data_IF_789276541139
#
_entry.id   IF_789276541139
#
_cell.length_a   1.000
_cell.length_b   1.000
_cell.length_c   1.000
_cell.angle_alpha   90.00
_cell.angle_beta   90.00
_cell.angle_gamma   90.00
#
_symmetry.space_group_name_H-M   'P 1'
#
loop_
_entity.id
_entity.type
_entity.pdbx_description
1 polymer ?
#
# COMPACT_ATOMS: atom_id res chain seq x y z
N UNK A 1 6.40 1.94 12.38
CA UNK A 1 6.31 1.39 11.66
C UNK A 1 4.60 1.48 11.38
N UNK A 2 4.52 1.45 10.21
CA UNK A 2 2.88 1.94 9.83
C UNK A 2 2.26 0.22 8.92
N UNK A 3 1.27 -0.23 10.17
CA UNK A 3 0.64 -1.07 9.57
C UNK A 3 -0.42 -1.09 8.29
N UNK A 4 -0.33 -1.91 7.08
CA UNK A 4 -0.50 -1.74 5.87
C UNK A 4 -1.49 -3.25 5.65
N UNK A 5 -2.85 -2.69 5.66
CA UNK A 5 -4.15 -3.98 5.21
C UNK A 5 -5.26 -3.46 4.12
N UNK A 6 -5.64 -4.24 3.85
CA UNK A 6 -7.19 -4.11 2.77
C UNK A 6 -7.80 -3.11 3.57
N UNK A 7 -8.51 -3.28 4.73
CA UNK A 7 -9.26 -2.30 5.55
C UNK A 7 -8.71 -1.13 5.90
N UNK A 8 -7.68 -0.58 5.30
CA UNK A 8 -7.26 0.91 6.31
C UNK A 8 -7.93 1.82 4.96
N UNK A 9 -8.09 3.09 5.43
CA UNK A 9 -8.42 4.10 4.41
C UNK A 9 -7.40 4.39 3.27
N UNK A 10 -7.78 4.34 1.72
CA UNK A 10 -6.90 4.67 0.87
C UNK A 10 -6.22 6.10 1.33
N UNK A 11 -6.92 6.95 1.92
CA UNK A 11 -5.93 8.26 2.61
C UNK A 11 -4.66 7.60 3.17
N UNK A 12 -4.56 6.97 3.99
CA UNK A 12 -3.50 6.13 4.69
C UNK A 12 -2.80 5.92 4.10
N UNK A 13 -3.34 4.56 3.03
CA UNK A 13 -2.01 4.07 1.75
C UNK A 13 -1.17 5.56 0.84
N UNK A 14 -2.32 6.61 0.40
CA UNK A 14 -1.43 7.81 -0.05
C UNK A 14 -0.86 8.85 0.77
N UNK A 15 -0.81 8.54 2.08
CA UNK A 15 0.11 8.83 2.93
C UNK A 15 1.95 8.44 3.01
N UNK A 16 1.44 7.46 3.29
CA UNK A 16 2.88 6.48 2.86
C UNK A 16 3.92 7.09 1.38
N UNK A 17 5.34 7.11 2.42
CA UNK A 17 6.31 7.54 1.37
C UNK A 17 7.37 6.48 1.49
N UNK A 18 8.17 6.95 0.41
CA UNK A 18 9.55 6.29 0.18
C UNK A 18 10.37 6.51 1.17
N UNK A 19 11.07 5.04 2.36
CA UNK A 19 11.50 5.24 3.17
C UNK A 19 10.78 5.06 4.65
N UNK A 20 9.60 4.92 4.09
CA UNK A 20 8.48 4.45 5.13
C UNK A 20 8.83 2.85 5.54
N UNK A 21 9.01 2.45 7.01
CA UNK A 21 8.93 1.31 7.77
C UNK A 21 6.81 0.67 7.59
N UNK A 22 7.13 -0.07 6.75
CA UNK A 22 5.10 -1.23 6.41
C UNK A 22 5.32 -1.92 6.90
N UNK A 23 4.06 -2.64 7.41
CA UNK A 23 3.85 -4.41 7.51
C UNK A 23 2.44 -4.50 7.21
N UNK A 24 2.31 -5.50 6.82
CA UNK A 24 1.00 -6.31 6.51
C UNK A 24 0.83 -7.16 7.75
N UNK A 25 1.32 -7.35 8.77
CA UNK A 25 1.21 -8.61 9.81
C UNK A 25 1.97 -10.11 9.14
N UNK A 26 2.02 -10.43 7.60
CA UNK A 26 2.99 -11.51 7.08
C UNK A 26 4.34 -10.81 6.86
N UNK A 27 4.49 -10.03 6.20
CA UNK A 27 5.81 -8.89 5.91
C UNK A 27 5.74 -7.39 6.46
N UNK A 28 7.17 -7.17 6.93
CA UNK A 28 7.64 -5.87 7.11
C UNK A 28 8.55 -5.97 6.39
N UNK A 29 8.97 -3.94 6.26
CA UNK A 29 10.04 -3.74 5.69
C UNK A 29 10.20 -2.34 5.66
N UNK A 30 11.27 -1.81 5.47
CA UNK A 30 11.18 -0.60 4.48
C UNK A 30 10.82 -0.13 2.85
N UNK A 31 9.61 0.56 2.76
CA UNK A 31 9.50 1.04 1.18
C UNK A 31 10.76 1.36 0.60
N UNK A 32 10.67 0.99 -0.47
CA UNK A 32 12.50 1.29 -1.46
C UNK A 32 11.64 1.60 -2.55
N UNK A 33 10.09 1.62 -3.08
CA UNK A 33 9.06 1.93 -4.33
C UNK A 33 8.19 1.79 -4.25
N UNK A 34 6.94 3.14 -4.48
CA UNK A 34 5.76 2.73 -4.52
C UNK A 34 5.34 3.25 -5.96
N UNK A 35 4.59 2.44 -6.66
CA UNK A 35 3.62 2.25 -7.35
C UNK A 35 2.22 2.36 -7.33
N UNK A 36 1.36 3.52 -7.95
CA UNK A 36 -0.04 3.23 -7.70
C UNK A 36 -0.57 3.13 -9.10
N UNK A 37 -1.48 2.43 -9.20
CA UNK A 37 -2.41 2.00 -10.16
C UNK A 37 -3.96 2.11 -10.25
N UNK A 38 -4.24 3.38 -10.70
CA UNK A 38 -5.86 3.53 -10.69
C UNK A 38 -6.17 3.07 -11.77
N UNK A 39 -7.42 2.17 -11.63
CA UNK A 39 -7.99 2.17 -13.04
C UNK A 39 -9.63 2.17 -12.52
N UNK A 40 -10.26 1.78 -13.68
CA UNK A 40 -11.52 2.61 -13.17
C UNK A 40 -12.44 1.83 -12.17
N UNK A 41 -12.29 0.67 -11.60
CA UNK A 41 -12.83 -0.17 -10.46
C UNK A 41 -12.31 -0.35 -9.22
N UNK A 42 -10.73 0.32 -9.18
CA UNK A 42 -9.98 -0.05 -8.20
C UNK A 42 -9.03 0.77 -8.11
N UNK A 43 -8.08 1.34 -7.07
CA UNK A 43 -6.29 1.57 -7.09
C UNK A 43 -6.11 0.64 -6.50
N UNK A 44 -4.86 0.35 -7.12
CA UNK A 44 -3.97 -0.89 -6.70
C UNK A 44 -2.75 -0.27 -6.27
N UNK A 45 -2.21 -0.36 -5.31
CA UNK A 45 -1.26 0.09 -4.46
C UNK A 45 0.28 -1.07 -4.01
N UNK A 46 1.17 -1.06 -5.10
CA UNK A 46 2.32 -2.00 -5.09
C UNK A 46 3.51 -1.18 -4.59
N UNK A 47 3.69 -1.35 -3.19
CA UNK A 47 4.82 -1.17 -2.73
C UNK A 47 5.29 -2.01 -2.32
N UNK A 48 6.69 -1.63 -3.16
CA UNK A 48 8.26 -2.61 -3.31
C UNK A 48 8.90 -2.47 -2.02
N UNK A 49 9.47 -3.18 -1.10
CA UNK A 49 10.36 -3.24 -0.06
C UNK A 49 11.59 -4.00 -0.53
N UNK A 50 12.78 -4.24 0.51
CA UNK A 50 14.09 -4.67 -0.32
C UNK A 50 13.97 -6.23 -0.63
N UNK A 51 13.34 -7.12 -0.11
CA UNK A 51 13.21 -8.47 -0.37
C UNK A 51 11.91 -8.79 -0.42
N UNK A 52 10.43 -8.01 -0.53
CA UNK A 52 9.05 -8.37 -0.95
C UNK A 52 8.53 -7.22 -1.43
N UNK A 53 6.97 -7.39 -1.87
CA UNK A 53 6.54 -6.38 -2.24
C UNK A 53 5.12 -6.89 -1.34
N UNK A 54 4.35 -5.34 -1.19
CA UNK A 54 2.90 -5.93 -0.97
C UNK A 54 2.29 -4.99 -1.84
N UNK A 55 1.49 -5.57 -1.92
CA UNK A 55 0.12 -5.45 -3.14
C UNK A 55 -1.30 -4.97 -2.24
N UNK A 56 -1.95 -3.90 -2.28
CA UNK A 56 -3.36 -3.78 -1.54
C UNK A 56 -3.86 -3.37 -2.81
N UNK A 57 -4.99 -3.77 -2.94
CA UNK A 57 -6.10 -3.29 -4.02
C UNK A 57 -7.52 -2.76 -3.40
N UNK A 58 -7.80 -1.62 -3.48
CA UNK A 58 -8.98 -0.84 -2.70
C UNK A 58 -9.80 -0.52 -4.29
N UNK A 59 -10.61 -1.05 -4.07
CA UNK A 59 -12.24 -1.03 -4.61
C UNK A 59 -12.73 0.52 -4.71
N UNK A 60 -13.06 1.09 -5.61
CA UNK A 60 -13.72 2.43 -5.52
C UNK A 60 -15.13 2.36 -4.62
N UNK A 61 -15.43 2.77 -3.01
CA UNK A 61 -16.46 2.34 -2.56
C UNK A 61 -16.97 4.00 -3.63
N UNK A 62 -17.71 3.69 -4.27
CA UNK A 62 -18.70 4.30 -4.93
C UNK A 62 -20.17 4.66 -3.73
N UNK A 63 -19.99 5.86 -3.08
CA UNK A 63 -20.91 6.06 -2.28
C UNK A 63 -22.41 5.75 -2.42
#
# INVERSE_FOLDING_TARGET
>A
MIAVHDQLPTSTLLELKVGDDISNGNQSGKIKNIEISETDEFLMFLFQLENSHIIIKKLKQVC
#
